data_IF_013154652295
#
_entry.id   IF_013154652295
#
_cell.length_a   1.000
_cell.length_b   1.000
_cell.length_c   1.000
_cell.angle_alpha   90.00
_cell.angle_beta   90.00
_cell.angle_gamma   90.00
#
_symmetry.space_group_name_H-M   'P 1'
#
loop_
_entity.id
_entity.type
_entity.pdbx_description
1 polymer ?
#
# COMPACT_ATOMS: atom_id res chain seq x y z
N UNK A 1 -0.78 -2.93 15.57
CA UNK A 1 -0.77 -4.10 16.32
C UNK A 1 0.83 -3.45 16.82
N UNK A 2 1.65 -4.00 16.16
CA UNK A 2 2.96 -3.88 16.71
C UNK A 2 3.84 -2.88 17.42
N UNK A 3 2.99 -2.06 17.76
CA UNK A 3 3.48 -0.59 19.00
C UNK A 3 3.21 -1.21 19.79
N UNK A 4 2.34 -2.18 20.12
CA UNK A 4 2.22 -2.97 21.61
C UNK A 4 3.58 -3.20 22.22
N UNK A 5 4.13 -3.76 23.97
CA UNK A 5 4.81 -4.10 24.01
C UNK A 5 5.04 -6.04 23.77
N UNK A 6 6.59 -6.15 23.94
CA UNK A 6 7.18 -7.44 23.31
C UNK A 6 6.26 -8.35 23.73
N UNK A 7 6.01 -8.14 25.45
CA UNK A 7 5.44 -9.49 26.09
C UNK A 7 4.47 -9.57 25.82
N UNK A 8 3.18 -8.84 25.44
CA UNK A 8 2.22 -8.84 25.10
C UNK A 8 2.07 -8.92 23.41
N UNK A 9 2.91 -9.06 22.50
CA UNK A 9 2.45 -9.25 21.46
C UNK A 9 2.88 -10.94 21.56
N UNK A 10 3.78 -11.14 22.21
CA UNK A 10 4.27 -12.70 22.10
C UNK A 10 3.35 -13.79 22.87
N UNK A 11 2.47 -13.00 24.06
CA UNK A 11 1.21 -13.42 24.50
C UNK A 11 0.25 -14.25 23.65
N UNK A 12 -0.31 -12.65 23.09
CA UNK A 12 -1.47 -12.99 21.69
C UNK A 12 -0.44 -13.92 20.91
N UNK A 13 0.05 -13.95 20.21
CA UNK A 13 0.55 -15.33 19.04
C UNK A 13 0.65 -16.67 19.41
N UNK A 14 0.98 -16.47 21.04
CA UNK A 14 1.14 -18.10 21.80
C UNK A 14 -0.30 -18.64 22.14
N UNK A 15 -1.23 -17.44 22.36
CA UNK A 15 -2.55 -18.14 22.68
C UNK A 15 -3.46 -17.96 21.57
N UNK A 16 -2.94 -17.74 20.62
CA UNK A 16 -3.19 -18.34 18.49
C UNK A 16 -3.12 -19.36 18.33
N UNK A 17 -1.85 -19.68 18.47
CA UNK A 17 -1.27 -21.10 18.21
C UNK A 17 -1.64 -22.20 19.12
N UNK A 18 -1.89 -22.36 20.75
CA UNK A 18 -2.87 -22.72 21.17
C UNK A 18 -3.93 -22.80 20.78
N UNK A 19 -5.09 -21.83 21.07
CA UNK A 19 -5.81 -22.12 20.55
C UNK A 19 -6.64 -21.79 19.30
N UNK A 20 -5.95 -21.73 18.36
CA UNK A 20 -6.29 -21.79 16.55
C UNK A 20 -5.28 -22.86 16.32
N UNK A 21 -5.22 -24.06 16.50
CA UNK A 21 -4.08 -24.90 16.01
C UNK A 21 -4.21 -24.76 14.29
N UNK A 22 -5.52 -24.71 13.89
CA UNK A 22 -5.97 -24.60 12.29
C UNK A 22 -5.68 -23.26 11.89
N UNK A 23 -5.02 -22.17 12.00
CA UNK A 23 -4.71 -20.94 11.83
C UNK A 23 -3.46 -20.82 11.43
N UNK A 24 -3.50 -20.83 9.47
CA UNK A 24 -1.91 -21.49 9.10
C UNK A 24 -1.48 -20.04 8.81
N UNK A 25 -1.58 -18.86 8.93
CA UNK A 25 -1.46 -17.15 9.02
C UNK A 25 -1.73 -16.17 9.86
N UNK A 26 -1.03 -15.81 10.92
CA UNK A 26 -1.26 -14.38 11.91
C UNK A 26 -0.40 -13.23 11.12
N UNK A 27 -1.63 -12.27 10.54
CA UNK A 27 -0.51 -11.20 10.27
C UNK A 27 -1.04 -10.02 10.96
N UNK A 28 -0.46 -9.06 11.31
CA UNK A 28 -0.67 -7.63 11.80
C UNK A 28 -0.64 -6.11 10.87
N UNK A 29 -1.44 -5.03 11.45
CA UNK A 29 -0.39 -4.04 11.46
C UNK A 29 0.03 -3.69 11.64
N UNK A 30 1.03 -2.78 10.99
CA UNK A 30 2.51 -2.56 11.44
C UNK A 30 2.39 -0.94 10.48
N UNK A 31 3.16 0.09 11.45
CA UNK A 31 3.19 1.53 11.17
C UNK A 31 4.91 1.17 11.01
N UNK A 32 5.82 1.96 10.01
CA UNK A 32 7.36 2.33 9.85
C UNK A 32 7.86 2.72 11.51
N UNK A 33 7.48 3.80 11.91
CA UNK A 33 7.40 3.70 13.35
C UNK A 33 6.99 2.97 14.49
N UNK A 34 6.23 1.53 14.27
CA UNK A 34 6.16 0.66 15.53
C UNK A 34 7.57 -0.44 15.09
N UNK A 35 7.89 -0.48 13.19
CA UNK A 35 8.67 -1.28 13.44
C UNK A 35 10.34 -1.08 13.50
N UNK A 36 10.30 0.54 13.87
CA UNK A 36 11.50 0.71 14.23
C UNK A 36 12.04 0.75 15.92
N UNK A 37 10.92 0.81 16.54
CA UNK A 37 10.71 0.41 18.09
C UNK A 37 11.24 -1.14 18.40
N UNK A 38 10.91 -1.88 17.02
CA UNK A 38 11.70 -2.86 17.22
C UNK A 38 12.65 -3.28 16.99
N UNK A 39 13.53 -3.81 18.28
CA UNK A 39 15.16 -4.89 17.53
C UNK A 39 15.06 -5.82 16.55
N UNK A 40 16.28 -6.34 15.83
CA UNK A 40 16.14 -7.16 14.47
C UNK A 40 15.80 -8.58 15.51
N UNK A 41 16.29 -8.99 16.71
CA UNK A 41 16.18 -10.08 17.78
C UNK A 41 14.23 -10.28 18.04
N UNK A 42 14.01 -8.94 18.35
CA UNK A 42 12.47 -8.82 18.59
C UNK A 42 11.50 -9.04 17.55
N UNK A 43 11.66 -8.65 15.86
CA UNK A 43 11.78 -9.10 14.83
C UNK A 43 11.15 -10.27 14.45
N UNK A 44 12.81 -11.42 14.69
CA UNK A 44 12.78 -12.72 14.68
C UNK A 44 11.56 -13.47 15.67
N UNK A 45 11.91 -12.91 17.18
CA UNK A 45 10.93 -13.60 17.77
C UNK A 45 9.39 -13.57 18.05
N UNK A 46 9.00 -12.44 17.33
CA UNK A 46 7.84 -12.35 16.47
C UNK A 46 7.20 -13.69 15.55
N UNK A 47 7.93 -13.43 14.37
CA UNK A 47 7.92 -14.59 13.70
C UNK A 47 8.13 -16.01 14.01
N UNK A 48 9.44 -16.45 15.04
CA UNK A 48 8.92 -18.11 15.32
C UNK A 48 7.69 -18.05 16.44
N UNK A 49 7.42 -16.96 16.75
CA UNK A 49 5.90 -16.90 17.61
C UNK A 49 4.69 -17.10 16.57
N UNK A 50 4.89 -17.26 15.42
CA UNK A 50 3.88 -17.07 14.38
C UNK A 50 3.27 -15.82 13.17
N UNK A 51 3.96 -14.16 13.70
CA UNK A 51 3.71 -13.72 12.91
C UNK A 51 3.98 -13.92 11.57
N UNK A 52 3.13 -13.87 10.51
CA UNK A 52 3.49 -14.24 9.15
C UNK A 52 3.79 -13.38 8.26
N UNK A 53 2.75 -12.24 8.40
CA UNK A 53 2.70 -11.08 7.67
C UNK A 53 2.67 -9.76 8.76
N UNK A 54 3.09 -8.51 7.83
CA UNK A 54 2.50 -7.55 7.92
C UNK A 54 2.33 -6.57 7.14
N UNK A 55 1.22 -5.47 7.25
CA UNK A 55 0.41 -4.69 6.21
C UNK A 55 0.98 -3.44 6.58
N UNK A 56 1.80 -2.59 5.74
CA UNK A 56 2.59 -1.45 6.04
C UNK A 56 2.32 -0.76 5.01
N UNK A 57 1.42 0.76 5.38
CA UNK A 57 1.01 1.90 4.45
C UNK A 57 2.03 2.52 4.14
N UNK A 58 2.98 2.35 2.56
CA UNK A 58 3.83 3.57 2.45
C UNK A 58 2.68 4.46 1.79
N UNK A 59 1.27 4.49 1.53
CA UNK A 59 1.18 5.59 0.86
C UNK A 59 1.33 6.35 -0.39
N UNK A 60 2.53 6.83 -0.16
CA UNK A 60 3.50 7.23 -1.64
C UNK A 60 4.93 7.04 -1.45
N UNK A 61 5.53 7.11 -2.59
CA UNK A 61 7.03 7.05 -2.38
C UNK A 61 7.31 8.45 -2.70
N UNK A 62 6.96 9.36 -2.72
CA UNK A 62 6.81 10.28 -3.50
C UNK A 62 7.49 11.27 -1.89
N UNK A 63 8.45 12.03 -1.31
CA UNK A 63 9.06 12.56 0.05
C UNK A 63 7.70 14.25 0.12
N UNK A 64 7.58 14.52 -0.73
CA UNK A 64 6.85 15.87 -0.49
C UNK A 64 5.39 15.34 -0.13
N UNK A 65 4.82 14.22 -1.18
CA UNK A 65 3.60 14.05 -0.58
C UNK A 65 3.25 14.05 0.98
N UNK A 66 4.25 12.73 1.39
CA UNK A 66 4.65 12.16 2.72
C UNK A 66 4.87 13.18 3.41
N UNK A 67 5.19 14.74 3.46
CA UNK A 67 5.31 15.25 4.03
C UNK A 67 4.20 16.86 4.14
N UNK A 68 3.51 16.54 3.03
CA UNK A 68 2.36 18.01 2.66
C UNK A 68 1.07 16.77 3.65
N UNK A 69 0.85 15.60 3.54
CA UNK A 69 -0.06 14.87 4.24
C UNK A 69 0.42 14.52 5.68
N UNK A 70 1.37 14.98 6.12
CA UNK A 70 1.73 14.66 7.52
C UNK A 70 2.04 12.98 7.79
N UNK A 71 2.67 12.15 7.39
CA UNK A 71 2.93 11.13 7.52
C UNK A 71 3.64 10.48 8.57
N UNK A 72 4.60 11.83 8.89
CA UNK A 72 5.57 11.89 9.48
C UNK A 72 6.63 10.55 9.35
N UNK A 73 6.42 10.47 8.70
CA UNK A 73 7.95 8.96 7.89
C UNK A 73 8.08 8.83 6.64
N UNK A 74 9.19 9.28 6.01
CA UNK A 74 9.92 8.67 4.76
C UNK A 74 9.59 7.90 4.15
N UNK A 75 9.39 7.91 2.67
CA UNK A 75 9.26 6.55 1.77
C UNK A 75 10.83 5.66 2.24
N UNK A 76 11.91 6.18 2.31
CA UNK A 76 13.06 6.07 2.42
C UNK A 76 13.20 4.98 3.83
N UNK A 77 12.31 5.32 4.90
CA UNK A 77 12.26 4.99 6.52
C UNK A 77 11.41 3.92 6.25
N UNK A 78 10.22 4.18 5.54
CA UNK A 78 9.32 2.73 5.36
C UNK A 78 9.88 1.49 4.27
N UNK A 79 10.71 1.88 3.62
CA UNK A 79 11.88 0.97 2.32
C UNK A 79 12.50 0.00 3.97
N UNK A 80 13.70 1.11 4.50
CA UNK A 80 14.40 0.04 5.53
C UNK A 80 13.64 -0.78 6.59
N UNK A 81 12.77 -0.27 7.42
CA UNK A 81 12.09 -0.69 8.12
C UNK A 81 11.13 -2.45 7.48
N UNK A 82 10.87 -1.87 6.15
CA UNK A 82 10.26 -3.07 5.45
C UNK A 82 11.24 -4.37 4.94
N UNK A 83 12.03 -4.35 4.68
CA UNK A 83 12.96 -4.79 4.48
C UNK A 83 14.18 -5.84 5.90
N UNK A 84 13.89 -4.97 7.06
CA UNK A 84 14.06 -5.30 8.38
C UNK A 84 13.10 -6.61 8.92
N UNK A 85 11.66 -6.53 8.17
CA UNK A 85 11.01 -7.41 8.40
C UNK A 85 10.76 -8.66 7.46
N UNK A 86 11.41 -8.61 6.23
CA UNK A 86 11.93 -9.53 5.62
C UNK A 86 13.04 -9.67 5.84
N UNK A 87 13.98 -9.63 6.23
CA UNK A 87 15.59 -10.06 6.67
C UNK A 87 14.73 -11.50 8.24
N UNK A 88 13.79 -10.34 9.31
CA UNK A 88 12.86 -11.41 10.09
C UNK A 88 12.41 -13.14 9.65
N UNK A 89 11.95 -13.03 8.26
CA UNK A 89 11.27 -14.27 8.03
C UNK A 89 10.05 -13.38 7.93
N UNK A 90 9.57 -12.44 7.99
CA UNK A 90 8.18 -11.82 8.10
C UNK A 90 7.28 -10.91 6.72
N UNK A 91 6.79 -11.58 5.98
CA UNK A 91 6.40 -11.55 4.64
C UNK A 91 5.41 -9.83 5.05
N UNK A 92 5.54 -9.16 3.49
CA UNK A 92 5.13 -7.62 4.04
C UNK A 92 4.25 -7.34 2.61
N UNK A 93 3.19 -6.97 3.22
CA UNK A 93 1.21 -6.33 2.06
C UNK A 93 1.89 -5.35 2.23
N UNK A 94 2.26 -4.38 1.26
CA UNK A 94 2.38 -2.53 1.39
C UNK A 94 1.00 -2.00 0.29
N UNK A 95 1.02 -1.13 0.78
CA UNK A 95 -0.60 -0.32 0.49
C UNK A 95 0.04 1.09 0.41
N UNK A 96 -0.50 1.43 -1.33
CA UNK A 96 -0.22 2.93 -2.07
C UNK A 96 -1.41 3.35 -1.83
N UNK A 97 -1.73 4.57 -2.16
CA UNK A 97 -2.51 4.89 -2.21
C UNK A 97 -3.13 5.79 -3.69
N UNK A 98 -3.78 5.76 -4.81
CA UNK A 98 -3.74 6.51 -6.01
C UNK A 98 -4.61 7.62 -5.60
N UNK A 99 -3.89 8.82 -6.36
CA UNK A 99 -4.91 10.12 -6.17
C UNK A 99 -3.99 11.23 -5.33
N UNK A 100 -3.10 10.74 -4.66
CA UNK A 100 -2.54 11.16 -3.56
C UNK A 100 -1.89 13.03 -3.99
N UNK A 101 -1.70 12.59 -5.33
CA UNK A 101 -0.84 14.09 -5.58
C UNK A 101 -1.88 14.88 -5.65
N UNK A 102 -2.78 14.76 -6.45
CA UNK A 102 -4.45 15.49 -7.10
C UNK A 102 -3.77 15.65 -8.48
N UNK A 103 -5.04 16.00 -9.36
CA UNK A 103 -4.97 16.37 -10.97
C UNK A 103 -3.96 17.39 -11.00
N UNK A 104 -3.90 18.65 -10.08
CA UNK A 104 -3.02 19.63 -10.11
C UNK A 104 -1.65 19.65 -9.19
N UNK A 105 -1.25 18.29 -8.84
CA UNK A 105 0.26 18.01 -8.48
C UNK A 105 0.91 17.20 -9.48
N UNK A 106 1.83 17.08 -8.80
CA UNK A 106 3.13 15.36 -10.32
C UNK A 106 2.80 14.45 -9.56
N UNK A 107 1.34 14.24 -10.06
CA UNK A 107 0.89 12.79 -10.27
C UNK A 107 1.81 11.57 -10.89
N UNK A 108 2.30 12.20 -11.67
CA UNK A 108 3.86 11.09 -12.56
C UNK A 108 5.00 11.06 -11.22
N UNK A 109 5.24 12.04 -10.94
CA UNK A 109 6.80 12.03 -9.77
C UNK A 109 5.70 10.80 -8.81
N UNK A 110 4.80 10.98 -8.44
CA UNK A 110 3.93 10.07 -7.49
C UNK A 110 3.87 8.68 -8.07
N UNK A 111 3.71 8.57 -9.28
CA UNK A 111 3.46 7.00 -9.83
C UNK A 111 4.89 6.01 -9.80
N UNK A 112 5.86 6.96 -10.50
CA UNK A 112 7.22 6.90 -10.35
C UNK A 112 7.41 6.26 -8.75
N UNK A 113 7.88 7.15 -8.50
CA UNK A 113 8.81 6.96 -7.21
C UNK A 113 8.16 5.95 -6.03
N UNK A 114 6.51 6.29 -6.16
CA UNK A 114 5.77 4.88 -5.31
C UNK A 114 6.25 4.07 -5.58
N UNK A 115 6.57 3.53 -7.28
CA UNK A 115 6.84 2.64 -8.20
C UNK A 115 8.49 2.22 -7.46
N UNK A 116 9.13 3.20 -7.80
CA UNK A 116 10.78 2.80 -7.05
C UNK A 116 10.71 2.34 -5.77
N UNK A 117 9.89 2.91 -4.78
CA UNK A 117 10.19 2.46 -3.05
C UNK A 117 9.68 0.92 -3.43
N UNK A 118 8.32 0.43 -4.12
CA UNK A 118 8.15 -0.61 -4.06
C UNK A 118 8.95 -1.72 -4.43
N UNK A 119 9.38 -1.50 -5.59
CA UNK A 119 11.03 -2.07 -6.17
C UNK A 119 11.93 -2.60 -5.10
N UNK A 120 11.99 -1.25 -4.56
CA UNK A 120 13.18 -1.50 -3.64
C UNK A 120 13.11 -2.17 -2.39
N UNK A 121 11.79 -2.27 -1.74
CA UNK A 121 11.14 -3.56 -0.76
C UNK A 121 10.94 -4.84 -1.50
N UNK A 122 10.76 -5.04 -2.63
CA UNK A 122 9.92 -6.82 -3.14
C UNK A 122 9.02 -7.54 -2.40
N UNK A 123 7.93 -6.55 -2.00
CA UNK A 123 6.67 -7.05 -1.22
C UNK A 123 6.59 -8.36 -1.48
N UNK A 124 6.09 -9.03 -1.12
CA UNK A 124 5.00 -10.29 -1.09
C UNK A 124 3.66 -9.68 -1.67
N UNK A 125 2.82 -8.93 -1.59
CA UNK A 125 1.79 -8.47 -1.71
C UNK A 125 1.78 -6.29 -1.85
N UNK A 126 1.15 -6.44 -2.87
CA UNK A 126 0.67 -4.93 -3.27
C UNK A 126 -0.62 -4.64 -3.38
N UNK A 127 -1.06 -3.46 -2.41
CA UNK A 127 -2.24 -3.42 -2.38
C UNK A 127 -2.89 -1.67 -2.72
N UNK A 128 -3.37 -1.35 -3.95
CA UNK A 128 -3.85 0.20 -3.98
C UNK A 128 -5.03 0.66 -3.58
N UNK A 129 -5.26 1.32 -2.78
CA UNK A 129 -6.67 2.28 -2.66
C UNK A 129 -6.48 3.67 -3.30
N UNK A 130 -7.91 4.33 -3.52
CA UNK A 130 -7.78 5.41 -4.21
C UNK A 130 -8.26 6.22 -3.19
N UNK A 131 -7.68 7.21 -2.46
CA UNK A 131 -8.03 8.50 -1.94
C UNK A 131 -9.33 9.07 -1.75
N UNK A 132 -9.49 8.87 -1.23
CA UNK A 132 -11.29 9.31 -0.76
C UNK A 132 -10.76 10.75 0.75
N UNK A 133 -12.01 11.60 0.49
CA UNK A 133 -12.42 13.23 1.18
C UNK A 133 -13.28 12.90 2.27
N UNK A 134 -13.24 13.21 3.37
CA UNK A 134 -13.95 13.08 4.70
C UNK A 134 -14.29 14.89 4.79
N UNK A 135 -15.43 15.17 5.42
CA UNK A 135 -15.86 16.46 5.67
C UNK A 135 -15.20 16.28 7.17
N UNK A 136 -14.30 17.71 7.25
CA UNK A 136 -13.47 18.11 8.52
C UNK A 136 -12.12 17.91 8.60
N UNK A 137 -11.69 17.23 7.35
CA UNK A 137 -10.28 16.99 7.03
C UNK A 137 -9.68 17.78 6.56
N UNK A 138 -8.20 18.13 7.03
CA UNK A 138 -7.19 19.20 5.85
C UNK A 138 -7.52 18.80 3.87
N UNK A 139 -7.67 18.27 3.93
CA UNK A 139 -7.65 17.12 2.53
C UNK A 139 -9.26 18.21 1.95
N UNK A 140 -10.53 17.95 2.85
CA UNK A 140 -11.30 18.92 2.24
C UNK A 140 -11.43 20.58 2.02
N UNK A 141 -10.75 20.79 3.56
CA UNK A 141 -10.44 22.32 2.95
C UNK A 141 -9.53 23.02 1.86
N UNK A 142 -8.54 22.08 1.41
CA UNK A 142 -7.70 22.09 0.72
C UNK A 142 -8.51 22.19 -0.77
N UNK A 143 -9.49 21.32 -0.79
CA UNK A 143 -9.64 20.95 -1.95
C UNK A 143 -11.26 22.10 -2.50
N UNK A 144 -11.81 23.03 -1.15
CA UNK A 144 -13.08 23.91 -1.41
C UNK A 144 -11.66 25.46 -1.28
N UNK A 145 -10.75 25.06 -0.97
CA UNK A 145 -9.66 26.63 -1.42
C UNK A 145 -9.39 26.37 -2.43
N UNK A 146 -9.49 25.32 -3.51
CA UNK A 146 -9.21 25.08 -5.09
C UNK A 146 -7.88 24.72 -5.15
N UNK A 147 -7.31 24.35 -3.65
CA UNK A 147 -5.22 24.22 -3.47
C UNK A 147 -5.57 22.42 -3.75
N UNK A 148 -6.59 21.75 -3.83
CA UNK A 148 -6.26 20.64 -4.50
C UNK A 148 -7.36 19.85 -4.77
N UNK A 149 -7.31 19.40 -6.41
CA UNK A 149 -8.22 18.62 -7.37
C UNK A 149 -8.46 17.67 -7.01
N UNK A 150 -9.26 16.64 -6.92
CA UNK A 150 -9.58 15.43 -7.59
C UNK A 150 -9.07 14.70 -8.45
N UNK A 151 -8.53 13.55 -8.83
CA UNK A 151 -8.04 12.70 -10.09
C UNK A 151 -9.45 12.26 -10.13
N UNK A 152 -10.06 12.26 -11.45
CA UNK A 152 -11.16 11.60 -12.10
C UNK A 152 -10.87 10.17 -12.24
N UNK A 153 -11.64 9.27 -12.46
CA UNK A 153 -11.20 7.37 -12.56
C UNK A 153 -9.96 7.54 -13.71
N UNK A 154 -10.46 8.17 -15.41
CA UNK A 154 -9.57 8.02 -16.15
C UNK A 154 -8.03 8.72 -15.85
N UNK A 155 -7.89 9.60 -14.74
CA UNK A 155 -6.82 9.82 -15.11
C UNK A 155 -5.69 8.71 -13.51
N UNK A 156 -6.68 8.53 -12.37
CA UNK A 156 -6.59 7.44 -11.36
C UNK A 156 -6.19 5.90 -12.40
N UNK A 157 -6.66 6.05 -13.47
CA UNK A 157 -5.86 4.67 -14.49
C UNK A 157 -4.49 5.24 -15.06
N UNK A 158 -4.74 5.87 -15.54
CA UNK A 158 -3.09 6.61 -16.20
C UNK A 158 -1.96 6.28 -14.93
N UNK A 159 -2.52 6.98 -14.04
CA UNK A 159 -1.17 6.83 -12.82
C UNK A 159 -1.06 5.78 -12.53
N UNK A 160 -1.99 4.63 -12.38
CA UNK A 160 -1.63 2.88 -11.79
C UNK A 160 -0.92 2.37 -13.19
N UNK A 161 -1.30 2.82 -14.23
CA UNK A 161 -0.76 2.37 -15.50
C UNK A 161 0.76 2.99 -15.27
N UNK A 162 0.61 3.88 -15.02
CA UNK A 162 2.45 4.81 -15.08
C UNK A 162 3.26 4.00 -14.31
N UNK A 163 2.29 3.51 -12.72
CA UNK A 163 2.99 2.96 -11.90
C UNK A 163 3.67 1.55 -12.03
N UNK A 164 3.11 0.82 -12.72
CA UNK A 164 3.04 -0.66 -13.48
C UNK A 164 3.90 -0.62 -14.81
N UNK A 165 4.60 0.52 -15.51
CA UNK A 165 5.47 0.48 -16.04
C UNK A 165 7.10 0.52 -15.29
N UNK A 166 7.15 1.42 -13.69
CA UNK A 166 7.96 1.44 -13.74
C UNK A 166 8.48 0.73 -12.46
N UNK A 167 6.82 -0.48 -12.18
CA UNK A 167 7.57 -1.34 -11.02
C UNK A 167 8.72 -2.65 -11.43
N UNK A 168 9.20 -3.18 -10.96
CA UNK A 168 10.17 -4.28 -10.88
C UNK A 168 10.02 -5.13 -9.41
N UNK A 169 9.15 -5.89 -9.12
CA UNK A 169 8.75 -6.81 -8.55
C UNK A 169 8.86 -7.94 -8.53
N UNK A 170 9.64 -8.98 -8.89
CA UNK A 170 9.36 -10.35 -9.27
C UNK A 170 8.19 -11.32 -7.86
N UNK A 171 7.49 -11.45 -8.47
CA UNK A 171 6.59 -12.54 -7.68
C UNK A 171 5.69 -11.97 -6.65
N UNK A 172 5.50 -10.43 -6.68
CA UNK A 172 4.46 -9.47 -6.11
C UNK A 172 2.99 -9.67 -6.26
N UNK A 173 2.46 -10.13 -5.73
CA UNK A 173 0.82 -9.77 -5.89
C UNK A 173 0.12 -8.48 -5.94
N UNK A 174 -0.10 -7.91 -6.78
CA UNK A 174 -1.08 -6.70 -6.82
C UNK A 174 -1.87 -7.01 -7.26
N UNK A 175 -2.83 -6.24 -5.99
CA UNK A 175 -3.86 -5.88 -6.10
C UNK A 175 -4.72 -4.77 -5.85
N UNK A 176 -5.90 -3.88 -6.97
CA UNK A 176 -6.50 -2.81 -6.79
C UNK A 176 -7.82 -3.12 -7.27
N UNK A 177 -8.55 -4.09 -5.69
CA UNK A 177 -9.60 -4.77 -5.83
C UNK A 177 -10.48 -4.03 -4.79
N UNK A 178 -9.77 -3.63 -4.05
CA UNK A 178 -10.65 -3.22 -2.94
C UNK A 178 -11.94 -1.57 -3.54
N UNK A 179 -12.60 -1.43 -2.53
CA UNK A 179 -14.37 -1.05 -2.84
C UNK A 179 -13.90 0.17 -3.30
N UNK A 180 -12.81 0.95 -2.86
CA UNK A 180 -12.73 2.31 -3.29
C UNK A 180 -11.81 2.45 -4.73
N UNK A 181 -11.48 1.38 -5.39
CA UNK A 181 -11.09 1.44 -6.85
C UNK A 181 -11.98 1.31 -7.91
N UNK A 182 -11.86 1.92 -8.94
CA UNK A 182 -13.09 2.31 -10.04
C UNK A 182 -12.54 0.83 -10.69
N UNK A 183 -11.57 0.52 -11.06
CA UNK A 183 -11.30 -0.49 -12.02
C UNK A 183 -10.58 -1.85 -11.05
N UNK A 184 -11.01 -3.06 -10.94
CA UNK A 184 -10.47 -3.88 -10.05
C UNK A 184 -9.34 -4.78 -11.02
N UNK A 185 -8.35 -5.25 -10.62
CA UNK A 185 -7.22 -5.55 -11.23
C UNK A 185 -6.52 -6.40 -10.19
N UNK A 186 -5.74 -7.79 -10.83
CA UNK A 186 -5.44 -8.39 -10.05
C UNK A 186 -4.21 -9.09 -10.80
N UNK A 187 -2.84 -9.34 -9.93
CA UNK A 187 -1.84 -10.54 -11.34
C UNK A 187 -0.90 -10.25 -10.55
N UNK A 188 0.33 -10.74 -10.41
CA UNK A 188 1.20 -11.21 -10.15
C UNK A 188 2.84 -10.88 -11.17
N UNK A 189 3.35 -9.64 -10.52
CA UNK A 189 4.13 -9.18 -11.25
C UNK A 189 5.65 -9.92 -11.15
N UNK A 190 6.29 -9.33 -12.05
CA UNK A 190 6.34 -8.75 -13.06
C UNK A 190 5.32 -9.85 -14.78
N UNK A 191 4.90 -10.81 -14.29
CA UNK A 191 4.64 -11.99 -15.04
C UNK A 191 3.52 -11.30 -15.93
N UNK A 192 2.61 -11.09 -15.01
CA UNK A 192 1.34 -10.89 -15.19
C UNK A 192 0.99 -8.68 -15.65
N UNK A 193 2.36 -8.28 -15.71
CA UNK A 193 2.04 -6.40 -16.22
C UNK A 193 1.42 -5.91 -16.89
N UNK A 194 2.20 -6.81 -18.08
CA UNK A 194 2.02 -6.64 -19.62
C UNK A 194 -0.04 -6.19 -19.57
N UNK A 195 -0.58 -7.95 -19.10
CA UNK A 195 -2.11 -8.01 -19.35
C UNK A 195 -2.67 -6.78 -18.43
N UNK A 196 -1.95 -6.49 -17.43
CA UNK A 196 -2.41 -5.16 -15.95
C UNK A 196 -2.46 -4.17 -17.06
N UNK A 197 -1.53 -3.67 -18.11
CA UNK A 197 -1.29 -2.55 -18.58
C UNK A 197 -2.90 -2.63 -19.93
N UNK A 198 -2.70 -3.55 -20.65
CA UNK A 198 -3.27 -3.91 -21.26
C UNK A 198 -5.04 -3.35 -20.80
N UNK A 199 -5.73 -4.59 -19.88
CA UNK A 199 -6.74 -4.57 -19.49
C UNK A 199 -7.33 -2.56 -19.00
N UNK A 200 -6.07 -2.12 -18.35
CA UNK A 200 -6.19 -0.67 -18.22
C UNK A 200 -6.22 0.33 -19.73
N UNK A 201 -5.56 -0.04 -20.38
CA UNK A 201 -5.50 1.08 -22.24
C UNK A 201 -7.39 0.69 -22.34
N UNK A 202 -7.43 -0.64 -22.46
CA UNK A 202 -8.65 -1.29 -22.75
C UNK A 202 -9.98 -0.24 -22.11
N UNK A 203 -9.84 -0.25 -20.70
CA UNK A 203 -10.89 1.04 -19.95
C UNK A 203 -10.06 2.14 -20.81
N UNK A 204 -9.32 2.61 -20.76
CA UNK A 204 -8.65 4.21 -21.27
C UNK A 204 -9.56 4.07 -22.31
N UNK A 205 -9.67 3.06 -23.66
CA UNK A 205 -10.45 3.43 -24.62
C UNK A 205 -11.36 3.15 -24.43
N UNK A 206 -12.86 2.90 -23.39
CA UNK A 206 -13.78 3.04 -23.41
C UNK A 206 -14.08 1.47 -23.45
N UNK A 207 -13.69 0.59 -24.09
CA UNK A 207 -13.91 -1.00 -23.81
C UNK A 207 -13.98 -1.64 -22.56
N UNK A 208 -13.39 -1.42 -21.54
CA UNK A 208 -13.54 -1.78 -20.38
C UNK A 208 -14.23 -0.81 -19.60
N UNK A 209 -15.62 -0.98 -18.89
CA UNK A 209 -16.38 -0.21 -17.79
C UNK A 209 -15.56 -0.22 -16.62
N UNK A 210 -15.72 1.30 -16.44
CA UNK A 210 -15.20 1.59 -14.74
C UNK A 210 -16.27 1.82 -14.22
N UNK A 211 -16.36 1.21 -12.82
CA UNK A 211 -16.94 1.97 -11.36
C UNK A 211 -17.36 3.24 -11.83
N UNK A 212 -18.98 3.13 -11.38
CA UNK A 212 -18.88 4.55 -10.81
C UNK A 212 -18.69 4.58 -9.59
N UNK A 213 -18.84 5.95 -9.30
CA UNK A 213 -18.47 6.71 -7.75
C UNK A 213 -19.66 5.87 -7.26
N UNK A 214 -21.05 5.86 -6.92
CA UNK A 214 -22.19 5.26 -6.64
C UNK A 214 -21.67 3.89 -6.57
N UNK A 215 -21.15 3.10 -7.09
CA UNK A 215 -21.03 1.55 -7.04
C UNK A 215 -19.73 0.76 -6.30
N UNK A 216 -18.85 2.24 -5.55
CA UNK A 216 -17.92 2.33 -4.89
C UNK A 216 -18.27 2.48 -3.29
N UNK A 217 -18.13 1.00 -2.50
CA UNK A 217 -19.12 0.33 -1.55
C UNK A 217 -17.58 1.06 -0.34
N UNK A 218 -18.53 2.09 0.39
CA UNK A 218 -17.65 2.40 1.69
C UNK A 218 -18.60 2.85 2.83
#
# INVERSE_FOLDING_TARGET
ALILPMDYLLQVLDFIREYFPECTRVAAYATTKAIERKTDEELRKLREHGLALVYIGLESGNEDLLLKFNKGVTAAETVKNALRCKAAGIAISVTAINGMAGLNGDWQAHAIDTAKAVSAMKPEFIAFLTLRVYSGTPLHDWIEAGEFQMMGPVDLMRETRLFLEHIDSEGSVFRSNHASNYLPLGGTLNRDREALIQTIDAALDGKVRLRRAVELGL
#
